data_IF_008503686118
#
_entry.id   IF_008503686118
#
_cell.length_a   1.000
_cell.length_b   1.000
_cell.length_c   1.000
_cell.angle_alpha   90.00
_cell.angle_beta   90.00
_cell.angle_gamma   90.00
#
_symmetry.space_group_name_H-M   'P 1'
#
loop_
_entity.id
_entity.type
_entity.pdbx_description
1 polymer ?
#
# COMPACT_ATOMS: atom_id res chain seq x y z
N UNK A 1 8.91 10.66 17.64
CA UNK A 1 9.33 11.63 16.60
C UNK A 1 8.28 11.07 15.72
N UNK A 2 8.23 11.91 14.29
CA UNK A 2 7.35 11.65 13.66
C UNK A 2 8.26 10.89 12.01
N UNK A 3 8.21 9.94 11.67
CA UNK A 3 8.61 9.06 10.42
C UNK A 3 7.83 9.62 9.10
N UNK A 4 7.63 10.78 8.93
CA UNK A 4 6.47 11.52 8.55
C UNK A 4 7.36 11.07 6.44
N UNK A 5 8.13 10.71 6.65
CA UNK A 5 8.39 10.20 4.97
C UNK A 5 9.18 8.37 4.75
N UNK A 6 9.41 8.26 5.88
CA UNK A 6 9.55 6.83 5.61
C UNK A 6 8.06 5.66 4.61
N UNK A 7 8.61 4.83 4.23
CA UNK A 7 7.96 4.06 3.24
C UNK A 7 6.84 3.40 4.23
N UNK A 8 5.32 3.39 4.31
CA UNK A 8 4.69 2.63 5.21
C UNK A 8 3.93 1.44 3.50
N UNK A 9 3.17 0.93 3.91
CA UNK A 9 2.73 -0.60 3.32
C UNK A 9 1.61 -1.00 4.36
N UNK A 10 0.14 -1.32 3.69
CA UNK A 10 -0.90 -2.07 4.32
C UNK A 10 -1.91 -2.57 3.24
N UNK A 11 -2.51 -3.65 3.43
CA UNK A 11 -3.42 -3.65 2.65
C UNK A 11 -4.63 -2.73 2.26
N UNK A 12 -5.13 -2.12 1.04
CA UNK A 12 -5.96 -1.04 0.77
C UNK A 12 -7.73 -1.59 0.46
N UNK A 13 -7.12 -2.91 0.24
CA UNK A 13 -9.04 -3.56 0.16
C UNK A 13 -9.14 -4.84 1.50
N UNK A 14 -10.96 -4.66 1.38
CA UNK A 14 -10.81 -6.04 2.62
C UNK A 14 -10.39 -7.39 2.54
N UNK A 15 -9.83 -7.92 3.37
CA UNK A 15 -9.53 -9.32 3.13
C UNK A 15 -10.52 -10.41 2.72
N UNK A 16 -10.54 -11.46 1.98
CA UNK A 16 -11.13 -12.53 1.46
C UNK A 16 -12.07 -12.08 0.28
N UNK A 17 -11.31 -11.11 -0.53
CA UNK A 17 -12.42 -10.47 -2.07
C UNK A 17 -10.96 -11.10 -2.97
N UNK A 18 -11.94 -11.64 -4.30
CA UNK A 18 -11.02 -12.47 -5.02
C UNK A 18 -9.45 -11.53 -5.52
N UNK A 19 -9.52 -10.42 -5.40
CA UNK A 19 -8.24 -9.44 -6.15
C UNK A 19 -8.31 -8.79 -4.60
N UNK A 20 -7.25 -8.55 -4.14
CA UNK A 20 -6.14 -7.49 -3.09
C UNK A 20 -5.48 -6.54 -3.64
N UNK A 21 -5.19 -4.93 -3.12
CA UNK A 21 -4.40 -3.70 -3.20
C UNK A 21 -3.22 -4.00 -2.13
N UNK A 22 -2.20 -3.98 -2.29
CA UNK A 22 -1.46 -3.66 -1.37
C UNK A 22 -0.73 -2.26 -1.59
N UNK A 23 -0.71 -1.09 -0.77
CA UNK A 23 -0.72 0.21 -1.42
C UNK A 23 1.04 0.27 -0.26
N UNK A 24 1.96 1.27 -0.85
CA UNK A 24 2.50 1.58 -0.14
C UNK A 24 3.32 3.18 -0.52
N UNK A 25 3.23 4.09 0.20
CA UNK A 25 3.28 5.05 0.06
C UNK A 25 4.62 5.87 1.03
N UNK A 26 5.44 6.63 0.55
CA UNK A 26 6.77 7.40 0.99
C UNK A 26 7.87 7.80 0.10
N UNK A 27 9.06 8.31 0.52
CA UNK A 27 9.75 8.98 -0.64
C UNK A 27 10.38 7.39 -1.74
N UNK A 28 10.65 6.32 -0.22
CA UNK A 28 11.03 5.26 -1.62
C UNK A 28 10.21 4.33 -1.28
N UNK A 29 8.98 4.65 -1.85
CA UNK A 29 8.09 3.25 -2.11
C UNK A 29 8.47 2.87 -3.28
N UNK A 30 8.91 3.24 -4.02
CA UNK A 30 9.38 2.65 -5.80
C UNK A 30 10.35 1.69 -5.76
N UNK A 31 11.52 2.41 -4.68
CA UNK A 31 12.25 1.67 -4.81
C UNK A 31 12.36 0.68 -3.80
N UNK A 32 11.52 0.64 -2.68
CA UNK A 32 11.09 -0.85 -2.03
C UNK A 32 10.24 -1.65 -3.29
N UNK A 33 9.45 -1.17 -3.91
CA UNK A 33 9.03 -2.28 -4.87
C UNK A 33 9.88 -2.97 -5.67
N UNK A 34 11.19 -2.25 -6.37
CA UNK A 34 11.72 -2.48 -7.12
C UNK A 34 12.46 -3.86 -6.24
N UNK A 35 13.04 -3.98 -5.31
CA UNK A 35 13.19 -4.95 -4.64
C UNK A 35 12.95 -6.56 -4.63
N UNK A 36 11.72 -6.34 -4.99
CA UNK A 36 10.84 -7.40 -4.65
C UNK A 36 10.15 -7.59 -6.28
N UNK A 37 9.76 -7.20 -7.12
CA UNK A 37 8.62 -6.75 -8.38
C UNK A 37 9.72 -7.13 -9.48
N UNK A 38 9.57 -8.00 -10.56
CA UNK A 38 10.10 -7.95 -12.04
C UNK A 38 9.17 -8.05 -13.06
N UNK A 39 9.38 -6.17 -13.12
CA UNK A 39 8.46 -6.67 -14.80
C UNK A 39 9.51 -6.21 -16.06
N UNK A 40 8.98 -5.27 -16.92
CA UNK A 40 9.78 -5.42 -17.97
C UNK A 40 10.45 -3.83 -18.02
N UNK A 41 10.45 -2.99 -16.99
CA UNK A 41 11.25 -2.18 -16.34
C UNK A 41 10.97 -1.70 -14.61
N UNK A 42 12.39 -1.47 -14.29
CA UNK A 42 11.93 -0.76 -12.79
C UNK A 42 10.83 0.42 -12.60
N UNK A 43 10.14 0.00 -11.72
CA UNK A 43 9.21 0.99 -11.56
C UNK A 43 10.05 2.73 -10.87
N UNK A 44 11.16 2.60 -10.54
CA UNK A 44 11.78 3.58 -10.19
C UNK A 44 12.07 4.61 -12.01
N UNK A 45 11.64 3.61 -12.82
CA UNK A 45 12.21 4.58 -13.84
C UNK A 45 10.48 4.91 -14.33
N UNK A 46 9.40 4.64 -13.97
CA UNK A 46 7.98 4.37 -14.66
C UNK A 46 7.67 6.26 -14.15
N UNK A 47 6.74 6.73 -14.97
CA UNK A 47 5.77 7.56 -15.05
C UNK A 47 4.85 7.68 -14.07
N UNK A 48 4.70 8.52 -13.71
CA UNK A 48 2.83 8.44 -12.96
C UNK A 48 1.80 8.04 -13.31
N UNK A 49 0.68 8.05 -12.86
CA UNK A 49 -0.42 7.15 -13.57
C UNK A 49 0.19 6.03 -14.53
N UNK A 50 0.92 5.04 -14.36
CA UNK A 50 1.27 3.92 -15.43
C UNK A 50 0.85 2.50 -14.70
N UNK A 51 0.46 1.72 -14.98
CA UNK A 51 0.08 0.32 -14.46
C UNK A 51 1.29 -0.77 -15.21
N UNK A 52 1.82 -1.55 -14.52
CA UNK A 52 2.85 -2.04 -14.97
C UNK A 52 2.65 -3.53 -14.48
N UNK A 53 2.09 -4.44 -15.67
CA UNK A 53 2.69 -6.35 -15.23
C UNK A 53 3.93 -6.99 -14.65
N UNK A 54 3.86 -7.39 -13.58
CA UNK A 54 4.98 -7.85 -13.60
C UNK A 54 4.80 -9.34 -12.08
N UNK A 55 5.75 -9.72 -11.74
CA UNK A 55 5.65 -10.86 -10.31
C UNK A 55 6.21 -10.33 -9.45
N UNK A 56 5.86 -10.86 -8.50
CA UNK A 56 6.45 -10.25 -6.92
C UNK A 56 7.38 -11.90 -6.38
N UNK A 57 8.63 -11.51 -6.46
CA UNK A 57 9.57 -12.80 -6.19
C UNK A 57 10.24 -12.61 -5.04
N UNK A 58 10.63 -13.44 -4.57
CA UNK A 58 11.58 -14.04 -3.51
C UNK A 58 12.89 -14.88 -4.00
N UNK A 59 14.16 -13.71 -4.45
CA UNK A 59 14.82 -14.72 -5.09
C UNK A 59 14.35 -15.23 -6.50
N UNK A 60 14.42 -16.21 -6.75
CA UNK A 60 13.84 -17.23 -8.26
C UNK A 60 12.60 -17.35 -8.00
N UNK A 61 12.08 -17.27 -6.44
CA UNK A 61 10.82 -18.01 -6.38
C UNK A 61 9.59 -16.61 -6.22
N UNK A 62 8.52 -17.26 -7.56
CA UNK A 62 7.66 -16.38 -8.00
C UNK A 62 6.14 -16.59 -6.66
N UNK A 63 6.29 -15.17 -6.43
CA UNK A 63 5.18 -14.98 -5.15
C UNK A 63 3.59 -15.24 -5.67
N UNK A 64 3.44 -14.33 -7.08
CA UNK A 64 2.26 -13.87 -7.55
C UNK A 64 2.40 -13.38 -8.77
N UNK A 65 1.92 -13.23 -9.29
CA UNK A 65 1.48 -12.50 -10.89
C UNK A 65 0.44 -10.88 -10.26
N UNK A 66 1.66 -9.98 -10.77
CA UNK A 66 0.59 -8.20 -10.17
C UNK A 66 0.75 -7.68 -11.48
N UNK A 67 -0.30 -6.51 -10.90
CA UNK A 67 0.40 -4.88 -11.68
C UNK A 67 0.66 -4.17 -10.42
N UNK A 68 1.43 -3.17 -11.16
CA UNK A 68 2.04 -2.19 -10.22
C UNK A 68 1.78 -1.03 -10.61
N UNK A 69 0.75 -0.01 -9.64
CA UNK A 69 0.50 1.12 -10.64
C UNK A 69 1.45 2.52 -9.85
N UNK A 70 1.95 2.94 -10.59
CA UNK A 70 2.79 4.09 -10.07
C UNK A 70 2.16 5.42 -9.80
N UNK A 71 2.42 6.04 -8.93
CA UNK A 71 1.44 7.31 -8.28
C UNK A 71 3.10 8.28 -8.23
N UNK A 72 3.36 9.46 -8.48
CA UNK A 72 4.31 10.28 -8.16
C UNK A 72 3.71 11.56 -7.34
N UNK A 73 5.26 11.43 -6.45
CA UNK A 73 4.56 12.94 -6.01
C UNK A 73 4.63 14.27 -6.68
N UNK A 74 3.05 15.36 -6.60
CA UNK A 74 2.52 15.62 -5.74
C UNK A 74 1.04 14.64 -5.69
N UNK A 75 0.93 13.92 -7.60
CA UNK A 75 -0.14 13.19 -7.78
C UNK A 75 -0.51 11.66 -7.31
N UNK A 76 -0.87 11.88 -5.61
CA UNK A 76 -1.19 10.10 -5.56
C UNK A 76 -2.26 10.78 -3.87
N UNK A 77 -2.75 9.72 -3.77
CA UNK A 77 -3.72 10.06 -2.39
C UNK A 77 -2.99 10.64 -1.16
N UNK A 78 -1.62 10.37 -1.06
CA UNK A 78 -0.79 10.90 0.12
C UNK A 78 -0.46 12.03 -0.14
N UNK A 79 0.00 12.58 -1.79
CA UNK A 79 0.62 13.57 -2.19
C UNK A 79 2.56 12.87 -2.07
N UNK A 80 2.85 11.59 -1.73
CA UNK A 80 3.74 11.19 -2.00
C UNK A 80 3.94 10.21 -3.03
N UNK A 81 5.19 9.70 -3.08
CA UNK A 81 5.59 8.70 -3.87
C UNK A 81 4.62 7.29 -3.78
N UNK A 82 4.10 6.79 -4.58
CA UNK A 82 3.13 5.65 -3.73
C UNK A 82 2.98 4.16 -5.08
N UNK A 83 2.69 3.12 -4.76
CA UNK A 83 2.79 2.05 -5.72
C UNK A 83 1.61 1.15 -4.95
N UNK A 84 0.19 1.52 -5.72
CA UNK A 84 -0.71 0.09 -5.30
C UNK A 84 -0.22 -1.31 -6.49
N UNK A 85 -0.03 -2.49 -5.70
CA UNK A 85 0.19 -3.36 -6.22
C UNK A 85 -1.44 -4.24 -5.71
N UNK A 86 -1.69 -4.82 -7.23
CA UNK A 86 -3.03 -5.39 -7.31
C UNK A 86 -2.21 -6.81 -7.66
N UNK A 87 -2.95 -7.73 -6.47
CA UNK A 87 -2.79 -8.99 -6.44
C UNK A 87 -3.93 -9.90 -6.19
N UNK A 88 -3.45 -11.52 -6.38
CA UNK A 88 -4.38 -11.82 -5.83
C UNK A 88 -4.93 -11.90 -4.19
N UNK A 89 -6.11 -12.14 -3.94
CA UNK A 89 -6.94 -12.09 -2.65
C UNK A 89 -6.18 -13.07 -1.69
N UNK A 90 -5.80 -14.06 -2.08
CA UNK A 90 -5.25 -15.15 -1.00
C UNK A 90 -4.53 -15.12 0.08
N UNK A 91 -5.24 -15.69 1.25
CA UNK A 91 -4.02 -15.10 2.41
C UNK A 91 -2.47 -14.89 2.34
N UNK A 92 -2.12 -16.14 1.32
CA UNK A 92 -1.24 -16.45 1.04
C UNK A 92 -0.30 -15.25 0.20
N UNK A 93 -0.65 -14.66 -0.92
CA UNK A 93 -0.38 -14.15 -1.58
C UNK A 93 -0.46 -12.33 -0.58
N UNK A 94 -1.20 -12.25 -0.07
CA UNK A 94 -1.17 -10.86 0.30
C UNK A 94 -0.31 -10.87 1.73
N UNK A 95 -0.17 -12.07 2.56
CA UNK A 95 0.75 -11.54 3.68
C UNK A 95 1.94 -11.61 3.56
N UNK A 96 2.40 -12.74 2.21
CA UNK A 96 3.89 -12.58 1.64
C UNK A 96 4.24 -11.06 1.01
N UNK A 97 3.60 -10.80 0.27
CA UNK A 97 3.98 -9.69 -0.13
C UNK A 97 4.11 -8.40 0.93
N UNK A 98 3.06 -8.38 1.71
CA UNK A 98 3.49 -7.53 3.29
C UNK A 98 4.67 -8.00 3.44
N UNK A 99 4.79 -9.28 4.28
CA UNK A 99 6.33 -9.55 4.66
C UNK A 99 7.11 -9.09 3.96
N UNK A 100 7.25 -9.37 2.33
CA UNK A 100 8.50 -9.14 1.31
C UNK A 100 8.96 -7.62 1.71
N UNK A 101 8.05 -6.81 1.31
CA UNK A 101 7.83 -5.25 1.65
C UNK A 101 8.34 -5.10 2.51
N UNK A 102 8.20 -5.21 3.87
CA UNK A 102 8.19 -5.05 5.10
C UNK A 102 10.49 -5.48 5.31
N UNK A 103 10.57 -6.33 4.49
CA UNK A 103 11.89 -6.71 4.47
C UNK A 103 12.83 -5.91 3.44
N UNK A 104 12.00 -5.34 2.15
CA UNK A 104 12.61 -4.37 1.88
C UNK A 104 12.45 -3.29 1.99
N UNK A 105 12.06 -3.01 3.45
CA UNK A 105 12.32 -1.16 3.66
C UNK A 105 11.10 -0.36 4.33
N UNK A 106 9.75 -1.20 3.72
CA UNK A 106 9.01 -0.55 4.26
C UNK A 106 7.85 -1.04 5.69
N UNK A 107 7.46 0.11 6.63
CA UNK A 107 6.85 -0.39 7.59
C UNK A 107 5.42 -0.36 7.45
N UNK A 108 4.67 -1.72 8.36
CA UNK A 108 3.41 -1.43 8.09
C UNK A 108 2.64 -0.35 9.11
N UNK A 109 1.75 -0.01 8.14
CA UNK A 109 1.22 1.37 8.27
C UNK A 109 0.17 1.05 9.58
N UNK A 110 -0.17 2.56 10.44
CA UNK A 110 -0.68 2.20 11.53
C UNK A 110 -2.38 2.55 10.83
N UNK A 111 -3.61 2.34 12.08
CA UNK A 111 -4.60 2.16 11.36
C UNK A 111 -5.20 3.98 10.65
N UNK A 112 -5.02 4.09 9.35
CA UNK A 112 -5.87 5.29 9.09
C UNK A 112 -4.15 6.29 8.85
N UNK A 113 -2.99 5.73 8.88
CA UNK A 113 -2.20 7.03 8.58
C UNK A 113 -1.65 7.12 7.44
N UNK A 114 -2.12 6.50 6.20
CA UNK A 114 -2.55 7.21 4.70
C UNK A 114 -3.25 8.24 4.87
N UNK A 115 -4.24 8.16 5.56
CA UNK A 115 -4.95 9.14 5.21
C UNK A 115 -4.83 10.56 6.45
N UNK A 116 -3.82 10.51 7.28
CA UNK A 116 -3.27 11.28 8.29
C UNK A 116 -2.41 12.14 7.34
N UNK A 117 -1.57 11.16 6.37
CA UNK A 117 -0.49 11.56 5.10
C UNK A 117 -1.05 12.12 4.35
N UNK A 118 -2.34 12.40 3.85
CA UNK A 118 -3.21 12.52 2.80
C UNK A 118 -3.79 14.12 3.50
N UNK A 119 -3.73 14.45 4.72
CA UNK A 119 -4.40 15.52 5.16
C UNK A 119 -2.88 16.44 5.30
N UNK A 120 -2.00 16.30 6.00
CA UNK A 120 -0.88 16.49 6.36
C UNK A 120 -0.44 17.33 5.01
N UNK A 121 -0.65 16.37 3.97
CA UNK A 121 0.31 17.24 2.56
C UNK A 121 -1.52 17.88 1.56
N UNK A 122 -2.21 18.48 2.56
CA UNK A 122 -3.47 18.65 2.14
C UNK A 122 -4.13 18.56 0.82
N UNK A 123 -4.12 17.10 0.40
CA UNK A 123 -4.77 16.40 -0.17
C UNK A 123 -6.82 16.44 0.24
N UNK A 124 -6.80 16.82 1.86
CA UNK A 124 -7.93 16.41 2.35
C UNK A 124 -8.39 17.16 3.27
N UNK A 125 -9.40 18.18 3.09
CA UNK A 125 -10.15 18.81 4.48
C UNK A 125 -10.16 17.97 6.05
N UNK A 126 -10.26 18.97 6.59
CA UNK A 126 -10.06 18.05 8.22
C UNK A 126 -11.36 17.28 7.71
N UNK A 127 -12.27 17.91 7.39
CA UNK A 127 -13.78 17.16 7.80
C UNK A 127 -13.59 15.71 6.99
N UNK A 128 -12.89 15.71 5.53
CA UNK A 128 -13.05 14.79 4.59
C UNK A 128 -11.83 13.70 5.81
N UNK A 129 -11.01 14.05 6.15
CA UNK A 129 -9.91 12.91 7.02
C UNK A 129 -10.33 12.68 8.09
N UNK A 130 -11.84 13.27 9.15
CA UNK A 130 -12.19 12.86 9.41
C UNK A 130 -13.61 11.93 9.55
N UNK A 131 -13.79 11.81 8.50
CA UNK A 131 -15.15 11.21 7.84
C UNK A 131 -14.44 9.84 7.67
N UNK A 132 -13.25 9.87 6.70
CA UNK A 132 -12.48 8.02 6.68
C UNK A 132 -12.03 7.76 8.45
N UNK A 133 -11.29 8.42 8.75
CA UNK A 133 -11.47 8.25 10.38
C UNK A 133 -12.31 7.56 10.79
N UNK A 134 -13.68 7.84 10.90
CA UNK A 134 -14.81 7.70 11.37
C UNK A 134 -14.76 6.08 10.59
N UNK A 135 -14.65 5.93 9.46
CA UNK A 135 -15.25 4.94 8.96
C UNK A 135 -14.33 3.38 9.46
N UNK A 136 -13.05 4.43 9.37
CA UNK A 136 -11.92 2.78 9.91
C UNK A 136 -12.22 2.27 11.34
N UNK A 137 -12.72 4.11 12.08
CA UNK A 137 -13.28 3.14 13.83
C UNK A 137 -14.06 2.26 13.89
N UNK A 138 -15.51 2.59 12.91
CA UNK A 138 -16.32 2.02 13.05
C UNK A 138 -16.22 0.48 12.07
N UNK A 139 -15.74 0.26 11.32
CA UNK A 139 -15.14 -0.78 10.60
C UNK A 139 -14.26 -1.70 11.72
N UNK A 140 -13.50 -1.35 12.32
CA UNK A 140 -12.43 -1.85 13.16
C UNK A 140 -13.34 -2.24 14.36
N UNK A 141 -14.25 -1.41 14.77
CA UNK A 141 -15.34 -1.95 16.10
C UNK A 141 -16.55 -2.71 15.54
N UNK A 142 -16.78 -3.14 14.25
CA UNK A 142 -17.30 -4.07 14.03
C UNK A 142 -17.06 -5.54 13.63
N UNK A 143 -15.38 -5.15 13.15
CA UNK A 143 -14.65 -6.32 13.49
C UNK A 143 -14.14 -7.18 14.62
N UNK A 144 -13.90 -6.34 16.03
CA UNK A 144 -13.77 -6.81 16.84
C UNK A 144 -15.08 -7.17 17.88
N UNK A 145 -16.23 -6.71 17.53
CA UNK A 145 -17.58 -7.38 17.90
C UNK A 145 -17.89 -8.81 17.58
N UNK A 146 -17.38 -9.21 16.19
CA UNK A 146 -17.78 -10.10 15.64
C UNK A 146 -16.53 -11.30 16.11
N UNK A 147 -15.41 -10.65 16.41
CA UNK A 147 -14.35 -11.21 17.13
C UNK A 147 -14.41 -12.04 18.12
N UNK A 148 -15.16 -11.19 19.25
CA UNK A 148 -15.41 -11.33 20.82
C UNK A 148 -16.75 -12.31 20.70
N UNK A 149 -17.50 -12.99 19.41
CA UNK A 149 -18.74 -13.52 20.06
C UNK A 149 -18.38 -14.89 19.29
#
# INVERSE_FOLDING_TARGET
MMHDHDTIVAPATAAGGALAVIRLSGTDALAVCDRIFKGRTPLAEAKGYTVHYGRIMEGERTIDDVLASVFRAPHSYTGENSVEISCHGSSYSVSEILRLTQAAGARMAEPGEFTVRAYLAGKLDLAQAEAVADLIASSSQAAHALASN
#
